data_IF_067365623819
#
_entry.id   IF_067365623819
#
_cell.length_a   1.000
_cell.length_b   1.000
_cell.length_c   1.000
_cell.angle_alpha   90.00
_cell.angle_beta   90.00
_cell.angle_gamma   90.00
#
_symmetry.space_group_name_H-M   'P 1'
#
loop_
_entity.id
_entity.type
_entity.pdbx_description
1 polymer ?
#
# COMPACT_ATOMS: atom_id res chain seq x y z
N UNK A 1 14.29 21.16 20.38
CA UNK A 1 15.22 20.93 19.15
C UNK A 1 13.47 20.64 18.14
N UNK A 2 14.01 21.83 17.16
CA UNK A 2 12.67 21.48 15.94
C UNK A 2 12.81 20.23 15.11
N UNK A 3 12.38 19.28 15.16
CA UNK A 3 12.16 18.21 14.00
C UNK A 3 12.46 18.24 12.91
N UNK A 4 14.12 18.16 12.14
CA UNK A 4 13.89 17.82 10.63
C UNK A 4 12.72 17.67 9.76
N UNK A 5 12.21 18.52 8.78
CA UNK A 5 11.23 17.62 8.13
C UNK A 5 11.41 16.75 7.52
N UNK A 6 10.54 15.75 7.09
CA UNK A 6 11.38 14.45 6.16
C UNK A 6 11.10 14.99 4.72
N UNK A 7 12.17 14.25 4.30
CA UNK A 7 12.77 14.50 2.84
C UNK A 7 11.69 14.21 1.62
N UNK A 8 10.76 12.96 2.61
CA UNK A 8 10.33 12.40 1.45
C UNK A 8 8.93 13.23 1.42
N UNK A 9 8.15 13.18 0.15
CA UNK A 9 6.94 14.04 -0.14
C UNK A 9 5.98 13.59 0.58
N UNK A 10 4.99 14.18 1.01
CA UNK A 10 4.07 13.86 1.49
C UNK A 10 3.01 13.15 0.88
N UNK A 11 1.94 12.32 1.57
CA UNK A 11 1.05 11.26 0.78
C UNK A 11 0.20 12.05 -0.13
N UNK A 12 -0.12 12.65 0.34
CA UNK A 12 -1.17 13.94 -0.80
C UNK A 12 -0.20 14.59 -2.14
N UNK A 13 1.31 14.69 -1.66
CA UNK A 13 1.92 15.53 -3.01
C UNK A 13 2.61 14.42 -4.02
N UNK A 14 2.06 13.04 -3.52
CA UNK A 14 2.67 12.20 -4.70
C UNK A 14 1.79 11.83 -5.81
N UNK A 15 2.13 12.33 -6.70
CA UNK A 15 1.40 12.32 -8.16
C UNK A 15 1.41 11.19 -8.96
N UNK A 16 2.14 10.29 -8.81
CA UNK A 16 2.39 9.06 -9.46
C UNK A 16 1.60 7.53 -8.86
N UNK A 17 0.84 7.69 -9.44
CA UNK A 17 -0.17 6.60 -8.89
C UNK A 17 0.35 4.76 -9.00
N UNK A 18 0.07 4.41 -8.14
CA UNK A 18 0.10 2.64 -8.31
C UNK A 18 -0.10 2.06 -8.95
N UNK A 19 1.47 1.05 -9.95
CA UNK A 19 0.90 0.45 -11.23
C UNK A 19 1.88 -1.14 -10.59
N UNK A 20 1.61 -1.90 -11.77
CA UNK A 20 2.06 -3.69 -11.45
C UNK A 20 3.34 -3.63 -11.81
N UNK A 21 4.31 -2.50 -12.47
CA UNK A 21 6.05 -2.65 -12.39
C UNK A 21 6.56 -3.48 -11.50
N UNK A 22 6.29 -3.88 -10.20
CA UNK A 22 6.96 -5.15 -9.18
C UNK A 22 6.31 -6.33 -9.69
N UNK A 23 5.31 -6.38 -9.93
CA UNK A 23 4.22 -7.89 -9.87
C UNK A 23 4.84 -8.15 -11.00
N UNK A 24 4.66 -7.42 -12.54
CA UNK A 24 4.64 -7.81 -13.63
C UNK A 24 6.33 -8.49 -13.73
N UNK A 25 7.30 -7.80 -13.09
CA UNK A 25 9.05 -7.75 -13.10
C UNK A 25 9.04 -9.74 -12.19
N UNK A 26 8.59 -9.44 -11.37
CA UNK A 26 8.42 -10.81 -10.49
C UNK A 26 7.56 -11.94 -11.25
N UNK A 27 6.28 -11.72 -11.99
CA UNK A 27 6.07 -13.02 -12.83
C UNK A 27 6.88 -13.41 -13.77
N UNK A 28 7.56 -12.27 -15.02
CA UNK A 28 8.51 -12.34 -15.55
C UNK A 28 9.86 -13.57 -15.20
N UNK A 29 10.37 -13.32 -13.99
CA UNK A 29 11.01 -14.17 -13.42
C UNK A 29 10.46 -15.82 -12.55
N UNK A 30 9.32 -15.87 -13.05
CA UNK A 30 8.63 -16.88 -12.63
C UNK A 30 8.20 -16.88 -11.56
N UNK A 31 8.65 -15.95 -10.85
CA UNK A 31 8.56 -15.66 -8.86
C UNK A 31 6.49 -15.26 -9.18
N UNK A 32 5.65 -16.41 -9.12
CA UNK A 32 3.99 -16.33 -9.11
C UNK A 32 3.68 -17.67 -8.01
N UNK A 33 2.86 -16.70 -7.25
CA UNK A 33 1.75 -16.01 -7.23
C UNK A 33 2.59 -14.75 -6.39
N UNK A 34 2.24 -13.55 -6.39
CA UNK A 34 2.66 -12.37 -6.08
C UNK A 34 2.02 -11.64 -4.65
N UNK A 35 1.79 -11.65 -3.76
CA UNK A 35 1.41 -10.96 -2.27
C UNK A 35 1.58 -9.51 -2.10
N UNK A 36 1.01 -8.72 -2.24
CA UNK A 36 0.77 -7.33 -1.59
C UNK A 36 0.37 -7.64 -0.10
N UNK A 37 1.28 -6.71 1.07
CA UNK A 37 1.14 -6.71 2.50
C UNK A 37 1.36 -5.20 2.82
N UNK A 38 0.62 -5.17 3.76
CA UNK A 38 0.37 -4.10 4.76
C UNK A 38 -0.29 -4.52 5.97
N UNK A 39 0.01 -3.31 6.78
CA UNK A 39 -0.20 -3.22 8.46
C UNK A 39 -1.01 -2.26 8.93
N UNK A 40 -1.37 -2.44 9.80
CA UNK A 40 -2.56 -1.38 10.92
C UNK A 40 -2.10 -1.33 12.14
N UNK A 41 -2.21 -0.35 13.04
CA UNK A 41 -2.55 -0.50 14.15
C UNK A 41 -0.89 0.41 14.91
N UNK A 42 0.31 0.39 13.80
CA UNK A 42 1.80 0.75 15.18
C UNK A 42 1.71 2.24 14.98
N UNK A 43 0.94 2.94 15.34
CA UNK A 43 0.77 4.24 15.69
C UNK A 43 0.06 4.29 17.33
N UNK A 44 -1.22 3.86 17.49
CA UNK A 44 -1.57 4.00 18.63
C UNK A 44 -1.02 3.98 20.14
N UNK A 45 -1.51 4.07 21.18
CA UNK A 45 -1.09 3.66 22.59
C UNK A 45 -0.78 2.23 22.67
N UNK A 46 -2.01 1.73 22.36
CA UNK A 46 -2.77 0.08 22.65
C UNK A 46 -3.46 -0.37 21.77
N UNK A 47 -3.80 -1.47 21.93
CA UNK A 47 -4.66 -1.97 20.83
C UNK A 47 -3.73 -2.77 19.84
N UNK A 48 -4.20 -4.36 19.08
CA UNK A 48 -3.02 -5.22 18.53
C UNK A 48 -2.55 -4.30 16.91
N UNK A 49 -1.25 -4.94 16.61
CA UNK A 49 -1.12 -4.35 15.09
C UNK A 49 -1.68 -5.76 14.38
N UNK A 50 -2.34 -4.94 13.69
CA UNK A 50 -2.80 -6.29 12.53
C UNK A 50 -2.38 -6.06 10.81
N UNK A 51 -2.00 -7.63 10.24
CA UNK A 51 -1.05 -7.36 8.85
C UNK A 51 -1.98 -8.76 7.99
N UNK A 52 -2.08 -7.63 6.63
CA UNK A 52 -2.64 -8.47 5.98
C UNK A 52 -1.65 -9.01 5.05
N UNK A 53 -2.21 -10.01 4.22
CA UNK A 53 -1.17 -10.06 2.62
C UNK A 53 -2.20 -10.80 1.47
N UNK A 54 -2.27 -10.41 0.30
CA UNK A 54 -3.67 -10.62 -0.88
C UNK A 54 -2.56 -10.98 -1.60
N UNK A 55 -3.18 -11.94 -2.01
CA UNK A 55 -2.55 -12.43 -3.77
C UNK A 55 -4.01 -11.70 -4.48
N UNK A 56 -3.77 -11.13 -5.45
CA UNK A 56 -4.71 -10.82 -6.06
C UNK A 56 -4.69 -11.10 -8.14
N UNK A 57 -5.11 -11.09 -8.66
CA UNK A 57 -5.81 -10.96 -10.11
C UNK A 57 -5.49 -10.18 -10.62
N UNK A 58 -4.56 -9.54 -10.98
CA UNK A 58 -4.28 -8.29 -12.33
C UNK A 58 -5.47 -7.79 -13.14
N UNK A 59 -6.73 -8.56 -13.46
CA UNK A 59 -7.10 -8.79 -13.87
C UNK A 59 -8.54 -8.57 -13.87
N UNK A 60 -8.50 -8.30 -12.62
CA UNK A 60 -9.75 -8.39 -11.50
C UNK A 60 -9.94 -7.63 -10.45
N UNK A 61 -9.44 -5.91 -10.70
CA UNK A 61 -9.46 -5.22 -9.88
C UNK A 61 -10.56 -4.43 -9.45
N UNK A 62 -10.80 -4.67 -8.12
CA UNK A 62 -12.54 -3.94 -7.62
C UNK A 62 -12.31 -2.32 -7.42
N UNK A 63 -13.31 -1.71 -8.32
CA UNK A 63 -13.65 -0.48 -9.00
C UNK A 63 -13.30 0.28 -7.38
N UNK A 64 -12.35 1.57 -7.34
CA UNK A 64 -12.66 2.58 -6.49
C UNK A 64 -11.65 1.86 -5.30
N UNK A 65 -10.82 0.81 -5.36
CA UNK A 65 -9.22 0.84 -4.44
C UNK A 65 -8.70 1.94 -4.51
N UNK A 66 -8.28 2.20 -3.61
CA UNK A 66 -7.51 3.45 -3.17
C UNK A 66 -6.31 3.25 -1.63
N UNK A 67 -5.48 4.44 -1.49
CA UNK A 67 -5.29 4.47 -0.20
C UNK A 67 -6.27 4.08 1.01
N UNK A 68 -6.15 3.31 2.39
CA UNK A 68 -7.50 3.25 2.87
C UNK A 68 -7.77 4.50 3.71
N UNK A 69 -6.61 5.56 3.78
CA UNK A 69 -6.97 6.66 4.47
C UNK A 69 -7.24 8.28 3.53
N UNK A 70 -7.70 7.92 2.76
CA UNK A 70 -8.31 8.63 0.90
C UNK A 70 -9.09 8.24 1.40
N UNK A 71 -9.97 6.74 1.13
CA UNK A 71 -11.33 6.44 1.57
C UNK A 71 -12.23 7.79 2.41
N UNK A 72 -13.27 8.25 1.94
CA UNK A 72 -14.19 8.78 2.97
C UNK A 72 -15.16 7.47 3.40
N UNK A 73 -15.18 7.59 4.86
CA UNK A 73 -16.72 6.45 4.82
C UNK A 73 -17.45 7.02 5.33
N UNK A 74 -18.80 6.67 4.44
CA UNK A 74 -20.02 7.20 4.17
C UNK A 74 -20.43 6.81 6.03
#
# INVERSE_FOLDING_TARGET
MARARSDSPLLFEIVERPDFSFETKAMAEGLWPVAGMDEAGRGPLAGPVGAAAVVRDPANIPDGLDDSKRLSHL
#
